data_IF_983273851475
#
_entry.id   IF_983273851475
#
_cell.length_a   1.000
_cell.length_b   1.000
_cell.length_c   1.000
_cell.angle_alpha   90.00
_cell.angle_beta   90.00
_cell.angle_gamma   90.00
#
_symmetry.space_group_name_H-M   'P 1'
#
loop_
_entity.id
_entity.type
_entity.pdbx_description
1 polymer ?
#
# COMPACT_ATOMS: atom_id res chain seq x y z
N UNK A 1 -7.80 -2.46 -27.48
CA UNK A 1 -8.66 -2.00 -28.57
C UNK A 1 -8.45 -0.65 -28.94
N UNK A 2 -8.66 0.05 -27.94
CA UNK A 2 -8.22 2.10 -28.44
C UNK A 2 -7.66 2.60 -28.53
N UNK A 3 -6.89 2.13 -27.78
CA UNK A 3 -5.07 2.59 -28.21
C UNK A 3 -4.23 2.05 -29.77
N UNK A 4 -4.41 0.49 -30.59
CA UNK A 4 -4.20 0.16 -31.37
C UNK A 4 -5.25 1.22 -32.92
N UNK A 5 -6.39 1.45 -32.44
CA UNK A 5 -7.12 2.49 -33.13
C UNK A 5 -6.41 3.35 -33.08
N UNK A 6 -6.52 4.30 -32.11
CA UNK A 6 -5.68 4.97 -32.30
C UNK A 6 -4.11 5.93 -33.07
N UNK A 7 -3.15 4.39 -32.54
CA UNK A 7 -2.14 4.89 -33.37
C UNK A 7 -2.51 4.32 -34.85
N UNK A 8 -3.47 3.21 -35.25
CA UNK A 8 -3.33 3.27 -37.09
C UNK A 8 -3.94 4.64 -37.46
N UNK A 9 -5.09 5.78 -36.69
CA UNK A 9 -5.59 6.61 -37.39
C UNK A 9 -4.46 7.34 -37.52
N UNK A 10 -3.04 7.58 -36.23
CA UNK A 10 -2.35 9.11 -36.60
C UNK A 10 -1.25 7.76 -37.62
N UNK A 11 -0.77 7.16 -37.52
CA UNK A 11 0.14 6.71 -38.68
C UNK A 11 -0.67 6.82 -40.46
N UNK A 12 -1.71 6.61 -40.18
CA UNK A 12 -2.92 7.08 -41.96
C UNK A 12 -2.50 8.10 -42.09
N UNK A 13 -2.38 9.10 -41.07
CA UNK A 13 -2.57 10.93 -41.78
C UNK A 13 -0.88 11.07 -41.35
N UNK A 14 0.34 9.96 -41.33
CA UNK A 14 1.72 10.56 -41.36
C UNK A 14 1.98 11.56 -40.15
N UNK A 15 1.28 10.91 -38.93
CA UNK A 15 1.19 11.41 -37.72
C UNK A 15 2.43 10.81 -36.82
N UNK A 16 3.39 11.22 -36.54
CA UNK A 16 4.39 10.64 -35.41
C UNK A 16 3.82 10.07 -34.40
N UNK A 17 4.10 9.14 -33.24
CA UNK A 17 3.67 8.87 -32.03
C UNK A 17 4.70 8.25 -31.67
N UNK A 18 4.77 8.59 -30.45
CA UNK A 18 5.46 7.87 -29.30
C UNK A 18 5.05 7.29 -27.82
N UNK A 19 5.40 5.60 -27.71
CA UNK A 19 4.73 5.02 -26.94
C UNK A 19 5.17 5.44 -25.53
N UNK A 20 4.56 5.66 -24.34
CA UNK A 20 4.67 5.70 -22.82
C UNK A 20 4.31 4.60 -21.86
N UNK A 21 4.62 3.87 -21.78
CA UNK A 21 5.74 2.71 -22.03
C UNK A 21 5.47 1.69 -23.00
N UNK A 22 6.35 1.34 -23.86
CA UNK A 22 6.77 0.00 -24.13
C UNK A 22 6.97 -1.39 -23.64
N UNK A 23 7.66 -0.35 -22.40
CA UNK A 23 8.06 -1.92 -21.10
C UNK A 23 8.39 -0.85 -19.74
N UNK A 24 7.34 -1.01 -19.38
CA UNK A 24 7.27 -0.72 -18.09
C UNK A 24 8.57 -0.94 -17.15
N UNK A 25 9.08 -2.49 -16.85
CA UNK A 25 10.15 -2.82 -15.99
C UNK A 25 9.66 -2.72 -14.44
N UNK A 26 10.60 -2.90 -13.61
CA UNK A 26 10.89 -2.93 -12.51
C UNK A 26 11.51 -1.68 -11.45
N UNK A 27 10.78 -1.01 -10.51
CA UNK A 27 11.15 -0.31 -9.83
C UNK A 27 12.18 -1.21 -8.29
N UNK A 28 13.23 -1.47 -8.85
CA UNK A 28 14.35 -1.89 -8.05
C UNK A 28 14.74 -1.23 -6.59
N UNK A 29 14.37 -2.15 -5.52
CA UNK A 29 14.48 -1.97 -3.97
C UNK A 29 13.92 -0.55 -3.57
N UNK A 30 14.80 0.46 -3.20
CA UNK A 30 13.64 1.84 -2.34
C UNK A 30 13.09 2.76 -3.55
N UNK A 31 13.28 2.49 -4.96
CA UNK A 31 13.00 3.48 -6.31
C UNK A 31 11.68 3.26 -6.79
N UNK A 32 10.80 2.26 -6.32
CA UNK A 32 9.12 3.01 -6.64
C UNK A 32 9.14 4.37 -5.75
N UNK A 33 8.00 5.40 -6.85
CA UNK A 33 7.55 6.59 -6.20
C UNK A 33 6.52 6.32 -5.59
N UNK A 34 5.83 7.70 -5.36
CA UNK A 34 4.40 8.01 -5.22
C UNK A 34 4.19 9.27 -5.84
N UNK A 35 2.30 9.33 -6.17
CA UNK A 35 1.71 10.24 -7.04
C UNK A 35 0.90 11.17 -5.44
N UNK A 36 0.52 12.41 -5.75
CA UNK A 36 -0.18 13.73 -5.13
C UNK A 36 -1.03 14.07 -6.49
N UNK A 37 -2.04 14.09 -5.88
CA UNK A 37 -2.46 15.04 -4.49
C UNK A 37 -3.04 13.23 -3.57
N UNK A 38 -2.92 14.17 -2.49
CA UNK A 38 -2.54 12.78 -1.49
C UNK A 38 -1.02 12.08 -1.46
N UNK A 39 -1.45 10.89 -1.03
CA UNK A 39 -0.50 9.92 -1.04
C UNK A 39 -0.61 8.73 -1.70
N UNK A 40 -0.42 8.72 -3.43
CA UNK A 40 -0.34 7.20 -3.78
C UNK A 40 0.48 6.47 -4.03
N UNK A 41 1.40 5.85 -2.99
CA UNK A 41 2.83 4.59 -3.39
C UNK A 41 2.44 4.01 -4.70
N UNK A 42 3.80 3.81 -5.14
CA UNK A 42 3.72 3.18 -6.65
C UNK A 42 3.93 1.60 -6.00
N UNK A 43 4.06 0.66 -6.59
CA UNK A 43 4.41 -0.87 -6.27
C UNK A 43 5.56 -0.87 -7.31
N UNK A 44 6.32 -2.24 -7.14
CA UNK A 44 7.67 -2.36 -7.30
C UNK A 44 7.51 -2.83 -8.70
N UNK A 45 6.72 -3.41 -9.33
CA UNK A 45 6.29 -3.88 -10.64
C UNK A 45 5.91 -2.47 -11.62
N UNK A 46 6.20 -1.99 -12.46
CA UNK A 46 6.27 -1.08 -13.45
C UNK A 46 5.55 -1.28 -14.87
N UNK A 47 4.53 -2.78 -14.44
CA UNK A 47 4.23 -3.40 -15.84
C UNK A 47 3.42 -2.43 -16.47
N UNK A 48 2.28 -2.28 -15.97
CA UNK A 48 0.69 -1.28 -16.13
C UNK A 48 0.62 -1.84 -17.42
N UNK A 49 0.36 -3.13 -17.82
CA UNK A 49 -0.16 -3.41 -19.15
C UNK A 49 0.61 -3.07 -20.70
N UNK A 50 1.56 -3.06 -20.20
CA UNK A 50 2.87 -2.67 -21.21
C UNK A 50 2.82 -3.81 -22.83
N UNK A 51 3.09 -2.97 -23.72
CA UNK A 51 3.23 -3.91 -24.85
C UNK A 51 4.22 -5.14 -24.18
N UNK A 52 5.39 -4.91 -23.69
CA UNK A 52 6.41 -5.68 -23.52
C UNK A 52 6.27 -5.75 -21.94
N UNK A 53 6.28 -7.13 -21.51
CA UNK A 53 5.57 -7.39 -19.70
C UNK A 53 7.11 -7.24 -19.03
N UNK A 54 7.13 -6.97 -17.68
CA UNK A 54 7.97 -6.48 -16.89
C UNK A 54 9.29 -7.89 -16.93
N UNK A 55 9.26 -8.62 -17.20
CA UNK A 55 10.07 -9.68 -17.58
C UNK A 55 10.57 -9.91 -19.29
N UNK A 56 10.36 -9.52 -20.00
CA UNK A 56 10.62 -9.23 -21.48
C UNK A 56 10.11 -9.98 -22.14
N UNK A 57 9.01 -10.83 -22.03
CA UNK A 57 7.60 -11.33 -23.02
C UNK A 57 7.28 -10.68 -23.81
N UNK A 58 6.98 -11.15 -24.40
CA UNK A 58 6.13 -10.23 -25.56
C UNK A 58 4.42 -10.59 -25.13
N UNK A 59 3.44 -9.61 -24.84
CA UNK A 59 1.91 -9.50 -24.97
C UNK A 59 1.12 -9.64 -25.92
N UNK A 60 -0.11 -9.87 -26.08
CA UNK A 60 -1.19 -9.42 -27.01
C UNK A 60 -1.25 -8.32 -27.82
N UNK A 61 -0.93 -7.30 -26.96
CA UNK A 61 -1.23 -5.75 -27.06
C UNK A 61 0.67 -5.66 -28.03
N UNK A 62 1.08 -6.07 -27.54
CA UNK A 62 2.78 -6.21 -28.48
C UNK A 62 2.67 -6.81 -30.39
N UNK A 63 1.86 -7.35 -30.15
CA UNK A 63 1.49 -8.20 -31.42
C UNK A 63 0.90 -7.40 -32.06
N UNK A 64 -0.22 -6.96 -31.84
CA UNK A 64 -1.81 -5.94 -32.46
C UNK A 64 -1.36 -4.88 -32.52
N UNK A 65 -0.01 -4.25 -32.08
CA UNK A 65 1.01 -2.73 -32.22
C UNK A 65 1.30 -2.96 -33.57
N UNK A 66 2.22 -4.25 -33.45
CA UNK A 66 3.24 -4.81 -34.34
C UNK A 66 2.69 -4.91 -35.87
N UNK A 67 1.61 -5.81 -35.70
CA UNK A 67 0.26 -6.06 -36.95
C UNK A 67 0.17 -4.78 -37.70
N UNK A 68 -0.68 -3.38 -36.55
CA UNK A 68 -0.87 -1.70 -37.19
C UNK A 68 0.10 -1.41 -37.96
N UNK A 69 1.79 -1.49 -37.20
CA UNK A 69 2.76 -0.75 -37.97
C UNK A 69 3.01 -1.46 -39.04
N UNK A 70 2.72 -2.53 -39.47
CA UNK A 70 3.18 -3.38 -40.22
C UNK A 70 2.49 -2.82 -41.51
N UNK A 71 1.27 -1.75 -41.63
CA UNK A 71 0.93 -1.00 -42.84
C UNK A 71 1.41 -0.16 -43.53
N UNK A 72 1.88 0.26 -42.92
CA UNK A 72 3.09 1.64 -43.00
C UNK A 72 3.85 1.51 -43.32
N UNK A 73 4.89 0.33 -42.84
CA UNK A 73 6.28 0.41 -43.64
C UNK A 73 6.81 0.04 -44.46
N UNK A 74 6.11 0.93 -45.79
CA UNK A 74 7.05 0.84 -47.70
C UNK A 74 7.81 -0.02 -48.11
N UNK A 75 7.32 -1.66 -47.47
CA UNK A 75 8.08 -2.54 -48.41
C UNK A 75 8.91 -2.87 -47.10
N UNK A 76 9.42 -2.20 -45.96
CA UNK A 76 10.56 -2.65 -45.22
C UNK A 76 9.97 -4.13 -44.21
N UNK A 77 10.93 -5.22 -44.28
CA UNK A 77 10.44 -5.91 -43.77
C UNK A 77 10.66 -5.58 -41.55
N UNK A 78 9.97 -5.87 -41.33
CA UNK A 78 9.79 -5.89 -39.63
C UNK A 78 10.76 -7.17 -38.99
N UNK A 79 11.78 -6.22 -37.86
CA UNK A 79 12.70 -7.48 -37.57
C UNK A 79 12.18 -8.52 -36.90
N UNK A 80 12.78 -9.20 -36.71
CA UNK A 80 12.52 -10.62 -36.24
C UNK A 80 12.91 -10.39 -34.55
N UNK A 81 11.30 -11.01 -34.01
CA UNK A 81 11.79 -10.65 -32.66
C UNK A 81 12.34 -11.90 -31.93
N UNK A 82 13.39 -11.37 -30.99
CA UNK A 82 14.33 -12.45 -30.35
C UNK A 82 13.62 -13.33 -29.57
N UNK A 83 14.30 -14.41 -29.35
CA UNK A 83 13.98 -15.75 -28.51
C UNK A 83 14.11 -15.31 -26.65
N UNK A 84 12.77 -15.22 -26.96
CA UNK A 84 12.07 -15.00 -25.07
C UNK A 84 12.64 -15.63 -24.14
N UNK A 85 12.49 -15.29 -23.08
CA UNK A 85 13.57 -15.97 -21.86
C UNK A 85 12.18 -16.75 -20.95
N UNK A 86 12.29 -17.91 -21.16
CA UNK A 86 11.36 -18.16 -20.44
C UNK A 86 11.38 -18.70 -19.09
N UNK A 87 10.71 -17.94 -17.87
CA UNK A 87 10.42 -18.13 -16.71
C UNK A 87 10.29 -19.69 -16.06
N UNK A 88 10.58 -19.63 -14.65
CA UNK A 88 11.02 -20.96 -14.20
C UNK A 88 9.80 -21.06 -13.04
N UNK A 89 9.67 -22.21 -12.91
CA UNK A 89 9.34 -22.48 -11.25
C UNK A 89 10.31 -22.92 -10.10
N UNK A 90 9.95 -22.45 -9.23
CA UNK A 90 11.23 -22.67 -8.25
C UNK A 90 9.77 -23.39 -6.85
N UNK A 91 10.32 -24.82 -6.28
CA UNK A 91 9.65 -24.98 -5.64
C UNK A 91 9.52 -24.61 -4.49
N UNK A 92 8.49 -24.44 -3.76
CA UNK A 92 7.96 -23.89 -2.05
C UNK A 92 9.33 -24.64 -1.23
N UNK A 93 9.44 -23.13 -0.68
CA UNK A 93 11.14 -23.21 0.45
C UNK A 93 10.81 -22.12 1.64
N UNK A 94 10.93 -22.82 2.83
CA UNK A 94 10.53 -21.97 3.95
C UNK A 94 11.82 -21.47 4.56
N UNK A 95 11.77 -19.71 5.10
CA UNK A 95 12.74 -19.49 5.59
C UNK A 95 13.22 -20.05 7.54
N UNK A 96 14.07 -20.29 7.88
CA UNK A 96 14.76 -20.82 8.54
C UNK A 96 15.15 -20.09 9.90
N UNK A 97 15.57 -18.83 9.15
CA UNK A 97 16.91 -18.04 9.96
C UNK A 97 15.95 -17.43 10.36
N UNK A 98 15.86 -16.27 11.63
CA UNK A 98 15.20 -14.77 11.69
C UNK A 98 15.88 -13.77 12.79
N UNK A 99 16.15 -12.57 12.63
CA UNK A 99 16.86 -11.70 12.88
C UNK A 99 15.41 -11.01 13.83
N UNK A 100 15.22 -10.67 14.92
CA UNK A 100 14.53 -9.87 15.72
C UNK A 100 15.05 -8.38 15.63
N UNK A 101 14.60 -7.28 14.91
CA UNK A 101 14.44 -5.86 14.45
C UNK A 101 14.70 -5.07 16.27
N UNK A 102 14.38 -5.18 17.22
CA UNK A 102 14.52 -4.89 18.61
C UNK A 102 15.69 -5.25 19.21
N UNK A 103 16.51 -6.50 18.77
CA UNK A 103 17.61 -7.28 19.45
C UNK A 103 18.93 -7.16 18.77
N UNK A 104 18.18 -6.15 17.49
CA UNK A 104 19.26 -5.85 16.54
C UNK A 104 19.13 -4.24 15.63
N UNK A 105 18.90 -3.06 16.60
CA UNK A 105 19.22 -2.09 16.27
C UNK A 105 20.86 -1.20 16.44
N UNK A 106 20.97 -0.45 15.39
CA UNK A 106 22.10 -0.02 15.43
C UNK A 106 22.15 0.97 16.16
N UNK A 107 23.37 1.49 16.84
CA UNK A 107 23.56 2.70 18.02
C UNK A 107 22.83 3.85 17.65
N UNK A 108 22.14 4.17 18.87
CA UNK A 108 21.25 5.52 18.45
C UNK A 108 21.77 6.90 18.91
N UNK A 109 21.08 7.19 17.98
CA UNK A 109 21.43 9.04 17.88
C UNK A 109 20.12 9.37 18.95
N UNK A 110 20.71 10.75 19.75
CA UNK A 110 19.94 11.26 20.95
C UNK A 110 19.76 12.58 20.32
N UNK A 111 18.19 13.33 20.36
CA UNK A 111 17.95 14.34 20.43
C UNK A 111 16.10 14.90 21.22
N UNK A 112 16.62 15.72 21.71
CA UNK A 112 15.11 16.60 22.77
C UNK A 112 13.77 16.46 21.89
N UNK A 113 13.82 16.52 20.09
CA UNK A 113 13.12 16.68 19.73
C UNK A 113 12.85 15.58 18.52
N UNK A 114 11.75 15.60 18.03
CA UNK A 114 11.67 14.45 16.36
C UNK A 114 12.43 15.52 15.74
N UNK A 115 13.13 14.89 14.69
CA UNK A 115 13.33 15.39 13.41
C UNK A 115 12.87 14.30 12.03
N UNK A 116 13.24 14.88 10.81
CA UNK A 116 13.05 13.73 9.76
C UNK A 116 14.32 12.80 9.44
N UNK A 117 13.88 11.61 8.25
CA UNK A 117 14.59 11.18 8.40
C UNK A 117 16.53 11.61 7.60
N UNK A 118 15.84 12.63 6.99
CA UNK A 118 16.82 13.33 5.92
C UNK A 118 17.69 14.12 6.66
N UNK A 119 17.20 14.85 7.99
CA UNK A 119 17.96 15.48 9.12
C UNK A 119 18.77 14.52 10.04
N UNK A 120 18.68 13.41 9.76
CA UNK A 120 19.35 11.85 10.58
C UNK A 120 20.30 11.31 9.74
N UNK A 121 20.15 12.00 8.08
CA UNK A 121 21.62 11.55 7.21
C UNK A 121 21.05 10.32 6.30
N UNK A 122 19.56 10.01 6.74
CA UNK A 122 18.72 8.49 6.13
C UNK A 122 17.28 8.97 4.72
N UNK A 123 18.21 8.42 3.78
CA UNK A 123 17.11 9.11 2.49
C UNK A 123 15.89 8.29 2.54
N UNK A 124 16.48 6.74 2.89
CA UNK A 124 15.29 5.54 2.23
C UNK A 124 15.58 4.50 3.66
N UNK A 125 14.01 3.81 3.55
CA UNK A 125 14.44 2.45 4.22
C UNK A 125 13.28 2.97 5.88
N UNK A 126 13.92 2.25 6.91
CA UNK A 126 12.56 2.82 7.90
C UNK A 126 13.41 3.45 9.07
N UNK A 127 12.87 4.10 10.07
CA UNK A 127 13.58 5.00 10.67
C UNK A 127 12.61 4.26 12.17
N UNK A 128 13.33 4.30 13.15
CA UNK A 128 13.20 3.85 14.93
C UNK A 128 13.05 5.13 15.80
N UNK A 129 11.68 5.98 16.14
CA UNK A 129 11.94 6.82 17.22
C UNK A 129 11.56 5.95 18.42
N UNK A 130 12.13 6.03 19.77
CA UNK A 130 11.98 5.82 21.25
C UNK A 130 12.42 6.59 22.03
N UNK A 131 10.94 6.46 22.29
CA UNK A 131 11.08 7.66 23.86
C UNK A 131 10.36 7.15 25.33
N UNK A 132 10.18 7.35 26.23
CA UNK A 132 9.32 6.74 27.57
C UNK A 132 8.63 7.99 28.03
N UNK A 133 7.32 6.65 28.42
CA UNK A 133 6.04 7.33 28.99
C UNK A 133 6.25 7.85 30.08
N UNK A 134 5.19 8.88 29.99
CA UNK A 134 4.99 9.22 31.94
C UNK A 134 3.77 7.68 32.10
N UNK A 135 3.45 8.07 33.38
CA UNK A 135 2.75 6.73 33.99
C UNK A 135 1.17 7.18 33.75
N UNK A 136 0.63 5.97 32.92
CA UNK A 136 -0.80 6.26 32.19
C UNK A 136 -1.36 5.44 33.21
N UNK A 137 -2.60 6.34 34.03
CA UNK A 137 -3.36 5.45 34.88
C UNK A 137 -4.65 4.99 33.93
N UNK A 138 -4.76 5.27 33.00
CA UNK A 138 -6.08 4.64 31.82
C UNK A 138 -5.88 4.76 30.58
N UNK A 139 -6.17 4.73 29.44
CA UNK A 139 -5.86 4.47 28.48
C UNK A 139 -5.41 6.21 27.82
N UNK A 140 -4.59 6.43 27.31
CA UNK A 140 -4.42 7.30 26.40
C UNK A 140 -4.18 7.65 24.78
N UNK A 141 -4.23 9.23 24.73
CA UNK A 141 -4.86 9.56 23.10
C UNK A 141 -3.19 9.55 22.40
N UNK A 142 -2.10 9.04 21.95
CA UNK A 142 -1.51 9.40 21.40
C UNK A 142 -1.51 9.93 19.96
N UNK A 143 -1.01 10.94 18.77
CA UNK A 143 -1.14 11.36 18.33
C UNK A 143 0.08 11.80 17.73
N UNK A 144 0.15 11.00 16.61
CA UNK A 144 1.78 11.39 15.81
C UNK A 144 1.41 12.47 14.41
N UNK A 145 1.70 13.33 14.72
CA UNK A 145 1.53 14.64 14.00
C UNK A 145 2.58 14.40 12.34
N UNK A 146 1.93 13.80 11.30
CA UNK A 146 2.30 13.83 10.08
C UNK A 146 3.70 12.59 10.32
N UNK A 147 3.01 11.00 9.76
CA UNK A 147 3.89 10.19 10.17
C UNK A 147 4.30 9.99 8.71
N UNK A 148 4.95 9.87 7.76
CA UNK A 148 5.52 9.96 6.42
C UNK A 148 6.33 8.76 5.97
N UNK A 149 5.86 7.33 6.05
CA UNK A 149 4.59 6.58 5.56
C UNK A 149 3.65 5.61 6.30
N UNK A 150 4.46 4.85 6.34
CA UNK A 150 3.74 3.47 7.30
C UNK A 150 4.07 3.93 8.74
N UNK A 151 3.42 4.15 9.78
CA UNK A 151 4.04 3.92 11.13
C UNK A 151 3.56 2.61 12.23
N UNK A 152 4.04 1.96 12.40
CA UNK A 152 4.13 1.16 13.90
C UNK A 152 4.41 1.44 14.79
N UNK A 153 3.51 1.26 16.42
CA UNK A 153 3.65 1.66 17.56
C UNK A 153 3.42 0.57 18.20
N UNK A 154 4.38 0.66 19.41
CA UNK A 154 4.55 -0.51 20.66
C UNK A 154 4.91 0.36 21.79
N UNK A 155 4.38 -0.27 22.71
CA UNK A 155 4.79 -0.08 23.79
C UNK A 155 5.44 -1.53 24.67
N UNK A 156 6.37 -1.34 25.61
CA UNK A 156 7.08 -2.27 26.32
C UNK A 156 7.45 -3.44 25.34
N UNK A 157 7.47 -3.46 23.67
CA UNK A 157 7.52 -4.36 22.29
C UNK A 157 6.05 -5.18 22.12
N UNK A 158 5.12 -4.66 23.06
CA UNK A 158 3.95 -4.82 22.61
C UNK A 158 3.57 -4.25 21.48
N UNK A 159 2.93 -4.54 20.25
CA UNK A 159 2.15 -3.91 19.19
C UNK A 159 0.93 -3.14 19.41
N UNK A 160 0.50 -1.52 19.20
CA UNK A 160 -0.32 -1.36 19.46
C UNK A 160 -1.19 -0.89 18.77
N UNK A 161 -0.91 -0.75 17.52
CA UNK A 161 -1.20 -0.48 16.33
C UNK A 161 -0.54 0.35 15.38
N UNK A 162 -1.49 0.41 14.14
CA UNK A 162 -1.01 1.29 12.87
C UNK A 162 -0.57 2.25 12.59
N UNK A 163 -0.09 3.66 12.14
CA UNK A 163 -0.33 4.65 11.49
C UNK A 163 -0.30 4.77 9.60
N UNK A 164 -1.15 4.95 8.67
CA UNK A 164 -0.58 4.76 7.56
C UNK A 164 -2.03 6.36 7.01
N UNK A 165 -0.25 7.14 6.20
CA UNK A 165 -0.58 8.29 5.72
C UNK A 165 -1.58 8.05 4.40
N UNK A 166 -1.63 7.23 3.64
CA UNK A 166 -2.66 6.81 2.30
C UNK A 166 -3.84 7.39 3.38
N UNK A 167 -4.12 6.88 4.29
CA UNK A 167 -5.76 6.70 4.80
C UNK A 167 -5.24 8.01 6.06
N UNK A 168 -4.97 9.30 6.18
CA UNK A 168 -4.85 9.88 6.69
C UNK A 168 -4.60 10.10 8.81
N UNK A 169 -4.38 8.37 8.96
CA UNK A 169 -4.12 8.31 10.18
C UNK A 169 -3.15 8.77 10.87
N UNK A 170 -3.56 9.25 11.90
CA UNK A 170 -2.91 9.82 13.41
C UNK A 170 -2.91 9.67 14.56
N UNK A 171 -3.86 9.02 14.90
CA UNK A 171 -4.29 9.14 16.58
C UNK A 171 -4.33 7.15 16.47
N UNK A 172 -3.90 6.62 17.62
CA UNK A 172 -3.56 5.23 18.70
C UNK A 172 -4.10 5.57 19.39
N UNK A 173 -4.74 5.05 20.92
CA UNK A 173 -5.38 4.57 21.90
C UNK A 173 -3.99 3.90 22.60
N UNK A 174 -3.22 4.51 23.41
CA UNK A 174 -2.53 3.56 24.18
C UNK A 174 -3.39 3.22 25.34
N UNK A 175 -2.44 1.85 26.23
CA UNK A 175 -3.08 1.39 27.07
C UNK A 175 -2.60 2.08 28.24
N UNK A 176 -2.98 2.10 29.73
CA UNK A 176 -2.29 2.34 30.67
C UNK A 176 -1.20 1.63 31.42
N UNK A 177 -0.12 2.45 31.27
CA UNK A 177 1.56 1.72 31.28
C UNK A 177 1.86 2.36 32.74
N UNK A 178 3.09 1.97 32.90
CA UNK A 178 3.85 2.63 34.47
C UNK A 178 5.00 3.44 33.41
N UNK A 179 5.08 4.73 34.70
CA UNK A 179 6.30 5.59 34.26
C UNK A 179 7.30 4.78 34.03
N UNK A 180 7.88 5.68 32.84
CA UNK A 180 9.59 4.71 32.16
C UNK A 180 8.63 3.62 31.29
N UNK A 181 7.69 3.41 30.88
CA UNK A 181 7.51 2.72 29.44
C UNK A 181 8.00 2.94 28.63
N UNK A 182 8.65 2.04 27.74
CA UNK A 182 9.21 2.31 26.45
C UNK A 182 8.27 2.36 25.13
N UNK A 183 8.21 3.37 24.70
CA UNK A 183 7.50 3.46 23.57
C UNK A 183 7.86 3.52 22.39
N UNK A 184 8.03 2.88 21.62
CA UNK A 184 8.34 2.77 20.19
C UNK A 184 7.86 3.44 18.66
N UNK A 185 8.19 4.05 17.80
CA UNK A 185 7.37 4.11 16.68
C UNK A 185 8.36 3.67 15.34
N UNK A 186 8.12 2.68 14.75
CA UNK A 186 8.93 2.59 13.69
C UNK A 186 8.05 2.97 12.26
N UNK A 187 8.58 4.13 11.96
CA UNK A 187 8.08 4.65 10.73
C UNK A 187 9.46 4.24 9.04
N UNK A 188 8.24 2.79 8.59
CA UNK A 188 9.09 3.16 6.88
C UNK A 188 8.54 4.16 6.00
N UNK A 189 9.65 4.12 5.47
CA UNK A 189 9.60 5.35 4.29
C UNK A 189 9.37 4.87 3.26
N UNK A 190 8.48 5.12 2.31
CA UNK A 190 7.59 4.30 0.98
C UNK A 190 8.33 5.34 0.15
N UNK A 191 7.84 5.09 -1.19
CA UNK A 191 8.01 6.17 -1.95
C UNK A 191 8.03 7.18 -1.81
N UNK A 192 9.33 8.24 -2.55
CA UNK A 192 8.57 9.85 -2.61
C UNK A 192 7.94 10.34 -4.01
N UNK A 193 7.06 11.28 -2.99
CA UNK A 193 6.33 12.12 -4.34
C UNK A 193 7.10 12.48 -5.76
N UNK A 194 7.19 11.82 -6.68
CA UNK A 194 7.68 12.59 -8.01
C UNK A 194 6.61 12.68 -9.07
N UNK A 195 5.56 12.60 -8.75
CA UNK A 195 4.56 12.94 -9.86
C UNK A 195 3.50 14.08 -8.90
N UNK A 196 2.79 15.45 -9.36
CA UNK A 196 1.82 16.14 -8.81
C UNK A 196 2.56 17.05 -8.32
N UNK A 197 1.70 18.28 -7.28
CA UNK A 197 1.95 19.09 -6.79
C UNK A 197 3.04 19.08 -5.45
N UNK A 198 3.51 17.80 -4.65
CA UNK A 198 3.48 18.17 -3.69
C UNK A 198 4.94 17.23 -3.33
N UNK A 199 5.90 17.95 -4.57
CA UNK A 199 7.11 16.70 -4.65
C UNK A 199 8.09 16.83 -3.64
N UNK A 200 8.08 17.97 -2.53
CA UNK A 200 8.41 18.13 -1.18
C UNK A 200 8.26 16.94 -0.46
N UNK A 201 8.95 15.76 -0.16
CA UNK A 201 8.09 14.97 0.15
C UNK A 201 9.44 14.10 1.74
N UNK A 202 9.88 15.10 2.63
CA UNK A 202 10.36 14.50 3.89
C UNK A 202 10.02 13.26 4.17
N UNK A 203 11.00 12.19 4.82
CA UNK A 203 10.41 11.02 5.36
C UNK A 203 10.57 10.67 7.37
N UNK A 204 9.95 10.12 7.30
CA UNK A 204 9.81 9.81 9.27
C UNK A 204 8.54 10.57 9.58
N UNK A 205 8.81 11.09 10.97
CA UNK A 205 7.58 11.60 11.65
C UNK A 205 8.37 13.21 11.45
N UNK A 206 7.50 13.62 10.20
CA UNK A 206 7.54 15.51 9.84
C UNK A 206 7.31 16.27 10.80
N UNK A 207 6.47 16.36 12.27
CA UNK A 207 6.36 17.32 13.12
C UNK A 207 6.47 16.59 14.60
N UNK A 208 5.72 16.68 15.40
CA UNK A 208 5.85 16.69 16.67
C UNK A 208 5.11 15.19 17.02
N UNK A 209 5.17 14.57 18.20
CA UNK A 209 4.69 13.60 18.94
C UNK A 209 3.59 13.99 19.98
N UNK A 210 2.15 13.87 20.22
CA UNK A 210 1.41 14.14 21.26
C UNK A 210 0.97 13.16 22.03
N UNK A 211 0.77 13.35 23.32
CA UNK A 211 -0.18 12.25 24.43
C UNK A 211 -0.92 13.39 24.91
N UNK A 212 -2.30 13.31 24.51
CA UNK A 212 -3.45 12.87 25.13
C UNK A 212 -3.79 12.63 26.44
N UNK A 213 -3.91 12.86 27.42
CA UNK A 213 -4.45 11.90 29.01
C UNK A 213 -5.47 12.64 29.61
N UNK A 214 -6.19 12.01 30.33
CA UNK A 214 -7.11 12.66 31.16
C UNK A 214 -6.39 12.52 32.95
N UNK A 215 -6.43 14.46 33.20
CA UNK A 215 -5.45 14.22 34.87
C UNK A 215 -7.20 14.81 35.63
N UNK A 216 -7.46 14.13 36.18
CA UNK A 216 -8.54 14.60 37.32
C UNK A 216 -9.93 14.91 36.76
N UNK A 217 -10.16 14.47 35.27
CA UNK A 217 -11.33 14.95 34.56
C UNK A 217 -10.64 15.94 33.49
N UNK A 218 -9.78 16.45 33.87
CA UNK A 218 -9.38 17.58 32.75
C UNK A 218 -8.43 16.96 31.70
N UNK A 219 -8.76 17.44 30.32
CA UNK A 219 -8.19 16.66 29.55
C UNK A 219 -6.25 17.17 29.73
N UNK A 220 -5.37 16.94 29.23
CA UNK A 220 -3.71 17.55 29.55
C UNK A 220 -3.46 16.87 27.97
N UNK A 221 -2.82 18.14 27.22
CA UNK A 221 -1.98 17.50 26.11
C UNK A 221 -0.76 17.57 26.20
N UNK A 222 0.91 17.09 26.01
CA UNK A 222 2.19 16.98 26.13
C UNK A 222 3.05 16.77 24.83
N UNK A 223 3.55 17.15 24.58
CA UNK A 223 4.54 17.05 23.34
C UNK A 223 5.63 15.95 24.12
N UNK A 224 6.16 14.55 23.93
CA UNK A 224 6.68 13.26 23.77
C UNK A 224 8.15 14.14 23.22
N UNK A 225 8.94 13.88 24.54
CA UNK A 225 10.80 14.36 23.98
C UNK A 225 11.68 13.51 24.55
N UNK A 226 12.99 14.04 24.61
CA UNK A 226 14.07 12.86 24.81
C UNK A 226 14.32 11.44 23.67
N UNK A 227 14.61 11.78 22.64
CA UNK A 227 13.95 10.87 21.40
C UNK A 227 15.66 9.77 21.28
N UNK A 228 15.59 8.99 21.77
CA UNK A 228 16.16 7.87 20.61
C UNK A 228 16.17 7.44 19.41
N UNK A 229 16.83 8.01 18.04
CA UNK A 229 16.55 7.53 17.03
C UNK A 229 17.98 6.28 16.86
N UNK A 230 16.91 5.40 15.32
CA UNK A 230 17.93 4.53 15.10
C UNK A 230 17.79 4.41 13.91
N UNK A 231 18.45 4.54 12.92
CA UNK A 231 18.48 4.70 11.34
C UNK A 231 18.52 3.22 10.79
N UNK A 232 17.25 2.42 9.82
CA UNK A 232 17.64 0.96 9.51
C UNK A 232 17.69 1.41 8.32
N UNK A 233 18.78 1.19 8.20
CA UNK A 233 19.09 1.44 6.38
C UNK A 233 19.14 0.51 5.08
N UNK A 234 18.12 -0.60 5.45
CA UNK A 234 17.33 -1.05 4.50
C UNK A 234 18.37 -1.79 4.10
N UNK A 235 19.32 -1.82 3.91
CA UNK A 235 20.87 -2.33 3.25
C UNK A 235 20.92 -3.84 3.15
N UNK A 236 21.31 -4.69 2.13
CA UNK A 236 21.94 -6.19 2.44
C UNK A 236 23.13 -6.28 3.25
N UNK A 237 24.20 -5.38 3.17
CA UNK A 237 25.10 -5.33 4.14
C UNK A 237 24.62 -4.75 5.75
N UNK A 238 23.78 -4.17 5.93
CA UNK A 238 22.71 -4.08 7.34
C UNK A 238 22.69 -5.25 7.54
N UNK A 239 21.63 -5.93 6.99
CA UNK A 239 21.13 -7.02 7.41
C UNK A 239 22.31 -8.59 7.49
N UNK A 240 23.08 -8.43 6.80
CA UNK A 240 24.14 -9.45 6.94
C UNK A 240 24.67 -9.34 8.66
N UNK A 241 24.61 -8.12 8.70
CA UNK A 241 25.99 -7.82 10.30
C UNK A 241 24.80 -8.06 11.83
N UNK A 242 23.46 -8.69 11.28
CA UNK A 242 22.55 -8.94 12.13
C UNK A 242 22.65 -10.58 12.79
N UNK A 243 21.99 -10.70 13.94
CA UNK A 243 21.74 -12.03 15.18
C UNK A 243 20.77 -12.76 14.49
N UNK A 244 21.23 -13.60 13.82
CA UNK A 244 20.02 -14.46 13.13
C UNK A 244 20.27 -15.71 13.87
N UNK A 245 19.02 -16.33 14.54
CA UNK A 245 18.51 -17.03 14.78
C UNK A 245 17.69 -18.35 14.60
N UNK A 246 17.06 -19.61 14.78
CA UNK A 246 16.55 -20.38 14.08
C UNK A 246 14.97 -19.47 14.13
N UNK A 247 14.21 -20.30 13.77
CA UNK A 247 12.68 -19.23 13.57
C UNK A 247 12.03 -20.32 14.70
N UNK A 248 12.26 -21.34 14.99
CA UNK A 248 11.60 -22.65 15.66
C UNK A 248 11.94 -21.71 16.95
N UNK A 249 13.16 -21.39 17.07
CA UNK A 249 13.44 -20.99 18.77
C UNK A 249 12.49 -19.67 19.26
N UNK A 250 11.83 -19.31 18.26
CA UNK A 250 11.00 -17.89 18.54
C UNK A 250 9.37 -18.38 18.45
N UNK A 251 8.88 -19.11 18.34
CA UNK A 251 7.26 -19.78 18.23
C UNK A 251 6.38 -19.43 18.93
N UNK A 252 6.92 -18.97 20.56
CA UNK A 252 6.21 -18.18 21.36
C UNK A 252 5.88 -16.59 20.58
N UNK A 253 6.66 -16.42 20.12
CA UNK A 253 6.45 -15.00 19.69
C UNK A 253 6.20 -14.80 18.05
N UNK A 254 5.79 -15.88 17.19
CA UNK A 254 5.56 -15.86 15.87
C UNK A 254 3.96 -15.42 15.57
N UNK A 255 3.08 -15.58 16.63
CA UNK A 255 1.83 -14.81 16.76
C UNK A 255 1.50 -13.21 17.12
N UNK A 256 2.90 -13.12 17.34
CA UNK A 256 2.94 -11.34 17.73
C UNK A 256 3.36 -10.47 16.25
N UNK A 257 3.01 -9.42 15.62
CA UNK A 257 2.91 -8.82 14.32
C UNK A 257 5.03 -7.95 15.37
N UNK A 258 5.69 -8.79 14.75
CA UNK A 258 7.48 -8.50 15.14
C UNK A 258 8.51 -8.12 14.03
N UNK A 259 8.91 -6.97 13.94
CA UNK A 259 9.39 -6.89 12.87
C UNK A 259 10.76 -7.69 12.77
N UNK A 260 11.63 -8.42 11.53
CA UNK A 260 12.57 -8.48 11.76
C UNK A 260 12.69 -9.35 10.28
N UNK A 261 14.21 -9.60 10.27
CA UNK A 261 14.28 -10.03 9.00
C UNK A 261 15.03 -11.18 8.82
N UNK A 262 14.48 -12.25 7.57
CA UNK A 262 14.12 -13.52 7.86
C UNK A 262 15.22 -13.32 6.56
N UNK A 263 15.69 -14.77 6.72
CA UNK A 263 16.54 -15.53 5.61
C UNK A 263 16.40 -16.89 5.46
N UNK A 264 16.80 -17.39 4.07
CA UNK A 264 16.24 -18.73 3.59
C UNK A 264 17.76 -18.88 2.71
N UNK A 265 18.00 -20.36 2.41
CA UNK A 265 18.49 -21.18 1.03
C UNK A 265 17.44 -21.68 0.77
N UNK A 266 17.30 -21.20 -1.59
CA UNK A 266 16.91 -22.08 -2.19
C UNK A 266 17.71 -22.60 -3.34
N UNK A 267 17.42 -23.92 -3.52
CA UNK A 267 17.89 -24.37 -5.14
C UNK A 267 17.45 -24.51 -6.29
N UNK A 268 18.07 -23.68 -7.24
CA UNK A 268 17.92 -23.65 -8.76
C UNK A 268 19.22 -24.39 -9.36
N UNK A 269 17.74 -25.37 -10.38
CA UNK A 269 18.68 -26.57 -11.14
C UNK A 269 19.24 -25.70 -12.39
N UNK A 270 18.52 -24.50 -13.17
CA UNK A 270 19.00 -24.04 -14.38
C UNK A 270 18.25 -22.56 -13.82
N UNK A 271 19.42 -22.01 -13.97
CA UNK A 271 19.02 -20.30 -13.73
C UNK A 271 18.49 -19.61 -14.85
N UNK A 272 17.12 -18.93 -14.54
CA UNK A 272 16.48 -18.58 -15.33
C UNK A 272 15.29 -17.44 -15.11
N UNK A 273 14.28 -16.35 -15.51
CA UNK A 273 13.42 -15.26 -14.84
C UNK A 273 12.47 -16.36 -14.18
N UNK A 274 12.38 -15.50 -12.88
CA UNK A 274 11.00 -16.17 -12.19
C UNK A 274 9.90 -15.10 -11.45
N UNK A 275 8.98 -14.95 -10.93
CA UNK A 275 8.29 -14.61 -9.61
C UNK A 275 8.52 -14.83 -8.85
N UNK A 276 8.80 -14.55 -7.30
CA UNK A 276 8.98 -14.94 -6.16
C UNK A 276 7.51 -14.51 -5.44
N UNK A 277 6.79 -15.33 -5.00
CA UNK A 277 5.62 -15.51 -3.95
C UNK A 277 5.66 -14.73 -2.39
N UNK A 278 5.01 -13.84 -2.22
CA UNK A 278 4.66 -12.93 -0.97
C UNK A 278 4.03 -13.11 -0.67
N UNK A 279 2.59 -13.99 -1.03
CA UNK A 279 1.03 -13.59 -0.66
C UNK A 279 1.35 -13.60 1.13
N UNK A 280 1.94 -14.52 1.49
CA UNK A 280 1.85 -15.04 2.70
C UNK A 280 2.72 -13.77 4.06
N UNK A 281 3.53 -12.56 3.33
CA UNK A 281 4.26 -12.20 3.87
C UNK A 281 3.51 -10.56 4.23
N UNK A 282 3.97 -9.85 5.16
CA UNK A 282 3.32 -8.67 5.80
C UNK A 282 3.36 -7.31 5.15
N UNK A 283 4.77 -6.70 5.27
CA UNK A 283 5.18 -5.38 4.37
C UNK A 283 7.02 -5.02 4.51
N UNK A 284 7.50 -4.91 3.03
CA UNK A 284 8.77 -5.20 3.76
C UNK A 284 9.24 -4.97 2.39
N UNK A 285 11.02 -5.30 2.48
CA UNK A 285 11.72 -5.31 1.14
C UNK A 285 12.26 -6.91 1.36
N UNK A 286 12.84 -7.07 -0.07
CA UNK A 286 13.86 -8.38 -0.20
C UNK A 286 14.96 -8.57 -1.10
N UNK A 287 15.46 -9.27 -0.41
CA UNK A 287 16.91 -8.98 -1.74
C UNK A 287 16.92 -10.75 -1.84
N UNK A 288 17.67 -10.87 -2.96
CA UNK A 288 18.25 -12.03 -3.48
C UNK A 288 19.41 -12.21 -4.01
N UNK A 289 20.35 -13.27 -3.23
CA UNK A 289 21.80 -12.68 -3.21
C UNK A 289 22.39 -11.82 -3.53
N UNK A 290 21.94 -10.39 -2.87
CA UNK A 290 22.27 -9.35 -2.48
C UNK A 290 21.63 -8.62 -3.34
N UNK A 291 21.01 -9.09 -4.33
CA UNK A 291 19.87 -7.72 -5.38
C UNK A 291 18.68 -7.12 -4.37
N UNK A 292 18.98 -5.97 -4.23
CA UNK A 292 17.61 -5.92 -4.27
C UNK A 292 16.25 -5.73 -5.06
N UNK A 293 15.15 -6.51 -4.61
CA UNK A 293 14.23 -6.95 -5.83
C UNK A 293 13.05 -5.79 -5.83
N UNK A 294 12.86 -5.65 -4.21
CA UNK A 294 11.60 -4.08 -4.23
C UNK A 294 11.16 -4.64 -2.72
N UNK A 295 9.36 -3.61 -2.92
CA UNK A 295 9.30 -3.98 -1.71
C UNK A 295 7.84 -4.90 -2.13
N UNK A 296 7.36 -5.47 -0.58
CA UNK A 296 6.21 -6.04 -0.87
C UNK A 296 5.14 -5.57 0.30
N UNK A 297 3.89 -6.31 0.04
CA UNK A 297 2.81 -5.47 1.02
C UNK A 297 1.48 -6.19 0.93
N UNK A 298 1.23 -6.68 2.19
CA UNK A 298 0.57 -7.89 2.45
C UNK A 298 -0.96 -7.37 1.37
N UNK A 299 -1.18 -6.16 1.31
CA UNK A 299 -2.42 -5.71 0.64
C UNK A 299 -2.18 -6.06 -1.12
N UNK A 300 -1.02 -5.67 -1.69
CA UNK A 300 -1.32 -5.83 -3.20
C UNK A 300 -1.08 -4.71 -3.52
N UNK A 301 -1.58 -4.17 -4.98
CA UNK A 301 -2.32 -5.23 -5.86
C UNK A 301 -1.11 -6.51 -6.26
N UNK A 302 0.38 -6.32 -6.26
CA UNK A 302 1.44 -6.97 -6.81
C UNK A 302 1.74 -7.78 -5.58
N UNK A 303 1.30 -9.59 -5.58
CA UNK A 303 2.08 -10.38 -4.89
C UNK A 303 3.33 -11.26 -5.05
N UNK A 304 3.74 -11.05 -5.85
CA UNK A 304 5.20 -11.77 -6.63
C UNK A 304 6.38 -10.34 -7.18
N UNK A 305 7.70 -11.07 -6.37
CA UNK A 305 8.60 -9.45 -7.17
C UNK A 305 9.36 -10.43 -8.31
N UNK A 306 9.56 -9.99 -9.62
CA UNK A 306 10.47 -10.61 -10.81
C UNK A 306 11.82 -10.93 -10.08
N UNK A 307 12.61 -11.74 -10.55
CA UNK A 307 13.59 -12.19 -10.64
C UNK A 307 14.42 -12.51 -11.49
N UNK A 308 15.55 -11.55 -12.26
CA UNK A 308 16.32 -11.99 -13.27
C UNK A 308 17.25 -13.17 -13.28
N UNK A 309 17.07 -14.05 -14.23
CA UNK A 309 17.81 -15.39 -14.00
C UNK A 309 19.36 -14.95 -14.03
N UNK A 310 19.58 -13.58 -14.88
CA UNK A 310 21.17 -13.29 -14.03
C UNK A 310 21.29 -13.33 -12.80
N UNK A 311 20.56 -12.93 -12.15
CA UNK A 311 21.24 -12.86 -10.52
C UNK A 311 20.92 -14.05 -9.78
N UNK A 312 20.20 -15.26 -10.30
CA UNK A 312 20.22 -16.59 -9.81
C UNK A 312 21.39 -17.35 -10.03
N UNK A 313 22.07 -18.48 -9.28
CA UNK A 313 23.19 -19.37 -9.34
C UNK A 313 22.54 -20.52 -9.54
N UNK A 314 23.14 -21.66 -10.39
CA UNK A 314 22.97 -23.28 -10.32
C UNK A 314 23.13 -23.22 -9.15
N UNK A 315 22.36 -24.05 -8.40
CA UNK A 315 22.47 -24.81 -6.77
C UNK A 315 22.09 -23.89 -6.11
N UNK A 316 22.92 -23.47 -5.07
CA UNK A 316 21.90 -23.16 -3.56
C UNK A 316 22.03 -20.94 -4.08
N UNK A 317 20.58 -20.52 -3.22
CA UNK A 317 21.07 -18.97 -3.84
C UNK A 317 20.11 -18.41 -1.86
N UNK A 318 20.56 -17.58 -2.14
CA UNK A 318 20.00 -16.80 -0.30
C UNK A 318 18.64 -15.70 -1.24
N UNK A 319 18.10 -15.49 0.13
CA UNK A 319 17.00 -14.65 0.48
C UNK A 319 16.89 -14.12 1.45
N UNK A 320 16.84 -12.62 1.34
CA UNK A 320 16.96 -12.01 2.68
C UNK A 320 15.56 -11.24 2.76
N UNK A 321 14.45 -10.91 3.45
CA UNK A 321 13.22 -10.34 3.77
C UNK A 321 12.95 -9.87 4.99
N UNK A 322 13.31 -8.21 4.94
CA UNK A 322 13.33 -7.63 5.74
C UNK A 322 11.45 -7.61 5.60
N UNK A 323 10.46 -7.92 6.91
CA UNK A 323 9.24 -7.80 6.95
C UNK A 323 8.76 -6.93 8.32
N UNK A 324 7.93 -5.52 8.36
CA UNK A 324 8.32 -4.91 9.54
C UNK A 324 6.96 -5.18 10.05
N UNK A 325 5.88 -5.89 9.44
CA UNK A 325 5.28 -7.05 9.70
C UNK A 325 4.84 -7.85 10.48
N UNK A 326 5.40 -8.97 9.90
CA UNK A 326 5.82 -9.98 10.23
C UNK A 326 4.85 -11.27 9.08
N UNK A 327 5.46 -12.33 8.51
CA UNK A 327 4.44 -13.10 7.96
C UNK A 327 4.04 -13.88 8.62
N UNK A 328 2.64 -14.21 7.79
CA UNK A 328 1.63 -15.59 8.32
C UNK A 328 2.21 -16.76 8.03
N UNK A 329 2.91 -16.56 7.18
CA UNK A 329 3.75 -18.04 6.90
C UNK A 329 5.24 -17.85 6.28
N UNK A 330 6.26 -17.63 6.83
CA UNK A 330 8.00 -17.39 6.53
C UNK A 330 8.18 -18.37 5.09
N UNK A 331 7.43 -18.17 4.24
CA UNK A 331 7.86 -19.58 2.77
C UNK A 331 7.78 -18.31 1.74
N UNK A 332 7.66 -19.07 0.42
CA UNK A 332 8.46 -18.50 -0.91
C UNK A 332 8.52 -19.57 -1.79
N UNK A 333 8.20 -19.31 -3.04
CA UNK A 333 7.92 -20.15 -3.98
C UNK A 333 8.29 -19.32 -5.78
N UNK A 334 8.84 -19.79 -6.65
CA UNK A 334 8.95 -19.17 -7.48
C UNK A 334 8.20 -19.35 -8.47
N UNK A 335 7.39 -18.39 -9.21
CA UNK A 335 6.05 -18.77 -10.13
C UNK A 335 6.93 -18.58 -11.52
N UNK A 336 5.89 -19.24 -12.53
CA UNK A 336 6.43 -19.06 -14.14
C UNK A 336 5.26 -18.03 -14.81
N UNK A 337 4.42 -17.02 -13.76
CA UNK A 337 3.77 -15.92 -13.66
C UNK A 337 3.62 -15.24 -12.83
N UNK A 338 3.38 -13.74 -13.12
CA UNK A 338 3.42 -12.68 -12.39
C UNK A 338 2.03 -12.92 -11.30
N UNK A 339 1.77 -12.63 -10.32
CA UNK A 339 0.91 -11.71 -9.86
C UNK A 339 0.60 -10.46 -9.27
N UNK A 340 0.02 -9.62 -10.25
CA UNK A 340 0.07 -8.22 -10.43
C UNK A 340 -0.69 -7.55 -9.61
N UNK A 341 -2.49 -8.39 -9.83
CA UNK A 341 -3.79 -7.77 -9.61
C UNK A 341 -4.44 -8.16 -8.54
N UNK A 342 -3.85 -9.11 -7.51
CA UNK A 342 -4.70 -9.24 -6.42
C UNK A 342 -4.39 -8.48 -5.56
N UNK A 343 -5.27 -7.38 -5.18
CA UNK A 343 -5.44 -6.49 -4.42
C UNK A 343 -6.29 -7.01 -3.39
N UNK A 344 -5.76 -7.84 -2.03
CA UNK A 344 -5.95 -8.20 -0.85
C UNK A 344 -6.50 -7.05 -0.11
N UNK A 345 -7.45 -6.30 -0.32
CA UNK A 345 -7.91 -5.26 0.19
C UNK A 345 -8.13 -5.84 1.93
N UNK A 346 -8.14 -5.30 3.06
CA UNK A 346 -8.55 -5.79 4.04
C UNK A 346 -9.79 -4.64 4.31
N UNK A 347 -10.42 -5.59 3.75
CA UNK A 347 -12.29 -4.98 3.38
C UNK A 347 -12.49 -3.24 3.52
N UNK A 348 -12.27 -2.61 2.35
CA UNK A 348 -12.56 -1.34 3.10
C UNK A 348 -13.47 -1.08 3.97
N UNK A 349 -13.95 -0.04 4.93
CA UNK A 349 -14.93 0.30 5.74
C UNK A 349 -16.04 0.04 5.54
N UNK A 350 -16.35 -1.19 5.15
CA UNK A 350 -17.42 -1.59 4.42
C UNK A 350 -18.70 -1.11 5.40
N UNK A 351 -19.61 -0.21 5.39
CA UNK A 351 -20.95 -0.75 6.09
C UNK A 351 -22.19 -1.67 5.47
N UNK A 352 -21.62 -2.20 5.08
CA UNK A 352 -22.22 -3.71 4.52
C UNK A 352 -21.42 -5.01 5.10
N UNK A 353 -21.61 -6.00 5.73
CA UNK A 353 -21.10 -7.19 5.76
C UNK A 353 -21.21 -8.08 4.94
N UNK A 354 -20.48 -9.28 4.84
CA UNK A 354 -20.46 -10.07 3.61
C UNK A 354 -21.90 -11.00 3.35
N UNK A 355 -22.17 -10.95 2.60
CA UNK A 355 -23.45 -11.68 2.31
C UNK A 355 -24.69 -10.91 2.97
N UNK A 356 -24.63 -9.58 3.84
CA UNK A 356 -25.18 -8.55 4.26
C UNK A 356 -26.38 -7.94 2.84
N UNK A 357 -27.66 -8.27 3.06
CA UNK A 357 -28.30 -7.49 1.61
C UNK A 357 -29.38 -6.71 2.35
N UNK A 358 -29.51 -5.21 2.29
CA UNK A 358 -30.65 -4.19 2.73
C UNK A 358 -31.96 -4.92 2.37
N UNK A 359 -32.73 -5.60 2.91
CA UNK A 359 -34.11 -6.09 2.71
C UNK A 359 -34.84 -4.92 2.62
N UNK A 360 -35.20 -4.12 1.59
CA UNK A 360 -36.64 -2.80 1.12
C UNK A 360 -37.94 -3.42 0.75
N UNK A 361 -38.01 -4.65 0.88
CA UNK A 361 -39.26 -5.03 0.49
C UNK A 361 -40.62 -4.98 1.49
N UNK A 362 -41.47 -4.42 0.99
CA UNK A 362 -42.44 -4.07 2.06
C UNK A 362 -42.49 -2.94 2.26
N UNK A 363 -41.28 -2.12 2.09
CA UNK A 363 -41.03 -0.69 1.95
C UNK A 363 -41.34 0.35 0.87
N UNK A 364 -42.17 0.92 1.16
CA UNK A 364 -42.74 2.03 0.02
C UNK A 364 -41.70 3.56 0.11
N UNK A 365 -41.43 3.69 -1.21
CA UNK A 365 -40.71 5.15 -1.38
C UNK A 365 -41.36 6.03 -1.14
N UNK A 366 -40.08 7.39 -0.31
CA UNK A 366 -41.02 8.63 -0.21
C UNK A 366 -40.86 9.27 -1.96
N UNK A 367 -40.15 8.67 -2.52
CA UNK A 367 -40.02 9.31 -3.91
C UNK A 367 -39.12 8.01 -5.08
N UNK A 368 -39.84 8.12 -6.08
CA UNK A 368 -39.69 7.40 -7.34
C UNK A 368 -39.28 8.58 -8.80
N UNK A 369 -38.28 8.31 -9.24
CA UNK A 369 -37.93 9.18 -10.42
C UNK A 369 -36.97 9.29 -11.03
N UNK A 370 -36.34 10.14 -12.04
CA UNK A 370 -34.97 9.44 -12.87
C UNK A 370 -34.31 10.92 -12.79
N UNK A 371 -32.61 11.00 -12.40
CA UNK A 371 -31.88 12.11 -12.78
C UNK A 371 -31.91 12.35 -13.87
N UNK A 372 -31.73 13.78 -14.62
CA UNK A 372 -31.62 14.06 -15.74
C UNK A 372 -29.98 13.75 -16.02
N UNK A 373 -30.01 13.36 -17.23
CA UNK A 373 -27.94 13.91 -17.79
C UNK A 373 -27.15 14.72 -17.77
N UNK A 374 -26.48 14.43 -17.43
CA UNK A 374 -25.21 15.49 -16.61
C UNK A 374 -24.32 15.89 -15.54
N UNK A 375 -23.42 16.64 -15.48
CA UNK A 375 -22.80 16.88 -14.03
C UNK A 375 -23.39 18.05 -13.36
N UNK A 376 -23.61 17.87 -11.99
CA UNK A 376 -24.36 19.11 -11.01
C UNK A 376 -25.37 18.43 -10.01
N UNK A 377 -25.33 19.92 -9.45
CA UNK A 377 -26.31 19.66 -8.43
C UNK A 377 -28.09 19.65 -9.11
N UNK A 378 -28.79 18.33 -8.42
CA UNK A 378 -30.63 18.24 -9.26
C UNK A 378 -30.91 17.89 -7.67
N UNK A 379 -32.13 18.68 -7.99
CA UNK A 379 -32.88 18.82 -6.47
C UNK A 379 -34.44 17.94 -6.25
N UNK A 380 -34.10 16.93 -5.90
CA UNK A 380 -35.45 16.08 -5.36
C UNK A 380 -36.47 16.92 -4.77
N UNK A 381 -37.84 17.08 -5.06
CA UNK A 381 -38.90 17.70 -3.85
C UNK A 381 -40.07 16.73 -3.62
N UNK A 382 -39.75 16.52 -2.47
CA UNK A 382 -40.81 15.33 -1.80
C UNK A 382 -42.41 16.29 -1.54
N UNK A 383 -43.40 15.57 -2.18
CA UNK A 383 -44.41 15.72 -2.32
C UNK A 383 -45.23 16.62 -0.93
N UNK A 384 -44.65 15.71 0.37
CA UNK A 384 -44.57 16.33 2.15
C UNK A 384 -43.27 16.26 2.88
N UNK A 385 -43.37 17.11 3.53
CA UNK A 385 -42.31 16.53 4.28
C UNK A 385 -42.28 15.35 5.34
N UNK A 386 -40.94 14.99 5.10
CA UNK A 386 -40.62 13.72 5.70
C UNK A 386 -40.69 13.71 7.01
N UNK A 387 -40.56 13.16 7.70
CA UNK A 387 -39.73 12.68 9.51
C UNK A 387 -38.97 11.29 9.33
N UNK A 388 -37.50 11.35 9.34
CA UNK A 388 -36.60 9.54 9.24
C UNK A 388 -35.74 10.16 10.00
N UNK A 389 -35.18 8.64 11.06
CA UNK A 389 -34.40 8.74 11.28
C UNK A 389 -33.00 8.42 10.17
N UNK A 390 -33.74 7.77 9.15
CA UNK A 390 -32.41 6.55 8.25
C UNK A 390 -32.85 7.47 6.61
N UNK A 391 -32.50 7.58 6.28
CA UNK A 391 -32.38 8.02 4.13
C UNK A 391 -31.28 6.66 3.50
N UNK A 392 -32.25 5.92 2.95
CA UNK A 392 -31.72 4.86 1.99
C UNK A 392 -32.21 5.32 0.35
N UNK A 393 -30.96 5.58 -0.50
CA UNK A 393 -31.48 5.78 -2.09
C UNK A 393 -30.95 4.40 -2.82
N UNK A 394 -31.44 4.04 -3.61
CA UNK A 394 -31.82 2.98 -4.31
C UNK A 394 -31.50 3.00 -5.21
N UNK A 395 -30.34 2.99 -6.04
CA UNK A 395 -30.60 3.15 -7.57
C UNK A 395 -30.50 2.07 -8.48
N UNK A 396 -31.95 2.00 -9.19
CA UNK A 396 -32.45 1.05 -10.42
C UNK A 396 -31.85 0.59 -11.16
N UNK A 397 -31.11 1.84 -12.02
CA UNK A 397 -30.21 1.71 -13.01
C UNK A 397 -29.58 3.10 -13.35
N UNK A 398 -28.56 2.77 -13.87
CA UNK A 398 -27.56 3.78 -14.80
C UNK A 398 -28.17 4.86 -15.77
N UNK A 399 -27.26 5.69 -16.40
CA UNK A 399 -27.73 6.52 -17.63
C UNK A 399 -26.46 5.87 -18.57
N UNK A 400 -25.99 5.87 -17.81
CA UNK A 400 -25.10 5.01 -19.15
C UNK A 400 -25.32 3.66 -19.33
N UNK A 401 -25.85 3.05 -18.62
CA UNK A 401 -25.99 1.27 -19.10
C UNK A 401 -25.23 0.35 -18.09
N UNK A 402 -24.43 1.01 -17.46
CA UNK A 402 -23.60 0.48 -16.15
C UNK A 402 -24.41 -0.03 -15.26
N UNK A 403 -23.93 -0.86 -14.72
CA UNK A 403 -23.98 -1.71 -13.20
C UNK A 403 -23.89 -0.66 -12.15
N UNK A 404 -23.52 0.58 -11.93
CA UNK A 404 -22.83 1.33 -11.03
C UNK A 404 -23.72 2.78 -11.15
N UNK A 405 -24.19 2.97 -10.04
CA UNK A 405 -24.38 4.59 -10.20
C UNK A 405 -23.46 5.00 -8.53
N UNK A 406 -23.37 6.09 -8.96
CA UNK A 406 -22.53 6.77 -7.68
C UNK A 406 -22.84 7.87 -7.37
N UNK A 407 -23.32 8.68 -5.72
CA UNK A 407 -23.46 9.91 -5.15
C UNK A 407 -22.17 10.81 -4.88
N UNK A 408 -21.72 11.59 -5.62
CA UNK A 408 -20.60 11.99 -4.96
C UNK A 408 -20.88 13.40 -3.86
N UNK A 409 -22.00 13.72 -3.56
CA UNK A 409 -22.61 14.29 -2.56
C UNK A 409 -23.88 14.47 -2.38
N UNK A 410 -24.36 14.91 -1.22
CA UNK A 410 -25.67 14.73 -1.14
C UNK A 410 -26.24 15.65 0.37
N UNK A 411 -27.22 16.56 0.43
CA UNK A 411 -28.08 17.24 1.19
C UNK A 411 -29.27 16.61 1.50
N UNK A 412 -30.00 17.08 2.39
CA UNK A 412 -31.14 17.34 2.57
C UNK A 412 -31.54 18.84 3.30
N UNK A 413 -32.54 19.38 2.99
CA UNK A 413 -33.21 20.82 3.25
C UNK A 413 -34.37 20.26 3.99
N UNK A 414 -34.36 21.47 4.93
CA UNK A 414 -35.64 21.37 6.07
C UNK A 414 -36.48 21.96 5.26
N UNK A 415 -38.14 22.33 5.68
CA UNK A 415 -39.37 22.76 5.37
C UNK A 415 -38.99 24.44 4.77
N UNK A 416 -37.78 24.77 5.19
CA UNK A 416 -37.68 26.39 4.72
C UNK A 416 -36.26 26.68 3.71
N UNK A 417 -35.82 25.44 3.03
CA UNK A 417 -34.49 25.29 2.10
C UNK A 417 -33.44 25.54 2.97
N UNK A 418 -32.88 25.57 4.26
CA UNK A 418 -32.06 25.34 4.73
C UNK A 418 -31.26 24.18 4.33
N UNK A 419 -30.38 23.67 4.59
CA UNK A 419 -29.34 22.66 4.60
C UNK A 419 -29.31 22.11 5.75
N UNK A 420 -29.44 20.72 6.21
CA UNK A 420 -29.24 19.97 7.70
C UNK A 420 -28.24 19.88 7.66
N UNK A 421 -27.43 20.17 8.82
CA UNK A 421 -25.86 19.61 9.37
C UNK A 421 -25.41 18.18 9.30
N UNK A 422 -24.55 17.96 8.03
CA UNK A 422 -23.85 16.57 7.79
C UNK A 422 -23.02 16.18 9.02
N UNK A 423 -22.91 16.64 10.00
CA UNK A 423 -21.68 16.55 11.15
C UNK A 423 -22.14 15.17 11.86
N UNK A 424 -23.33 14.99 12.13
CA UNK A 424 -23.87 13.54 12.90
C UNK A 424 -24.00 12.49 12.35
N UNK A 425 -23.91 12.95 10.68
CA UNK A 425 -24.59 11.76 9.82
C UNK A 425 -23.48 10.36 9.84
N UNK A 426 -23.50 8.91 10.08
CA UNK A 426 -23.11 7.99 9.77
C UNK A 426 -23.77 7.07 8.93
N UNK A 427 -22.94 6.46 7.61
CA UNK A 427 -23.41 6.07 6.77
C UNK A 427 -23.61 4.33 7.63
N UNK A 428 -24.55 3.59 7.01
CA UNK A 428 -25.04 2.33 7.99
C UNK A 428 -24.78 1.15 7.12
N UNK A 429 -25.21 1.86 5.54
CA UNK A 429 -24.97 0.74 4.69
C UNK A 429 -24.64 1.17 3.10
N UNK A 430 -23.51 0.77 2.47
CA UNK A 430 -23.89 1.03 1.10
C UNK A 430 -23.61 -0.70 0.51
N UNK A 431 -23.94 -0.44 -0.69
CA UNK A 431 -23.92 -1.98 -1.50
C UNK A 431 -22.62 -2.22 -2.04
N UNK A 432 -22.07 -1.03 -1.79
CA UNK A 432 -21.02 -0.95 -2.54
C UNK A 432 -20.14 -0.03 -2.17
N UNK A 433 -18.67 0.08 -2.08
CA UNK A 433 -17.49 1.20 -2.07
C UNK A 433 -16.39 1.14 -2.62
N UNK A 434 -15.70 2.39 -3.20
CA UNK A 434 -14.57 2.31 -3.86
C UNK A 434 -13.71 3.27 -2.68
N UNK A 435 -12.93 2.81 -2.56
CA UNK A 435 -11.85 3.29 -1.41
C UNK A 435 -10.97 4.92 -1.79
N UNK A 436 -11.12 4.66 -3.27
CA UNK A 436 -10.23 5.97 -3.98
C UNK A 436 -11.75 7.37 -4.45
N UNK A 437 -12.64 7.21 -3.50
CA UNK A 437 -13.91 7.82 -3.69
C UNK A 437 -14.67 8.31 -2.28
N UNK A 438 -14.18 7.36 -1.46
CA UNK A 438 -14.62 7.24 -0.11
C UNK A 438 -14.24 8.57 1.16
#
# INVERSE_FOLDING_TARGET
ADMIKGIDDMLSRGISFSLYMTHGGTNWGHWAGANSPGFAPDVTSYDYDAPISESGQTTPKYWALREAMAKYMDGEKQAKVPALIKPISIPAFRFTEMAPLFENLPAAKKDENIRTMEEYNQGFGSILYRTTLPELKSPATLTVNDAHDYAQVFVDGKYIGKLDRRNGEKQLVLPACVKGSRLDILVEAMGRINFGRAIKDFKGITKNVELSMDINGYPFVCDLKNWEVFNIEDTYEFYQGMKFQPIESLTDRLGQRIPGVYRAKFQVKKPSDTFLNFETWGKGLVYVNGYALGRIWEIGPQQTLYVPGCWLKKGENEIVVFDIVGPKEAKSEGLSEPLLDQLLVQKPLTHRNEGENLNLSGEKPVFTGSFKPGNGWQEVKFNKPVTGRYVCIEALNSQDGKDLACIAEMYFLDKDGSRLSREPWIVKYADSEEVAHA
#
